data_IF_461513144025
#
_entry.id   IF_461513144025
#
_cell.length_a   1.000
_cell.length_b   1.000
_cell.length_c   1.000
_cell.angle_alpha   90.00
_cell.angle_beta   90.00
_cell.angle_gamma   90.00
#
_symmetry.space_group_name_H-M   'P 1'
#
loop_
_entity.id
_entity.type
_entity.pdbx_description
1 polymer ?
#
# COMPACT_ATOMS: atom_id res chain seq x y z
N UNK A 1 9.39 -11.59 10.29
CA UNK A 1 8.93 -12.98 10.96
C UNK A 1 8.10 -13.35 11.90
N UNK A 2 7.97 -12.11 12.44
CA UNK A 2 7.18 -12.18 13.56
C UNK A 2 5.74 -12.45 13.31
N UNK A 3 5.44 -11.63 12.09
CA UNK A 3 4.06 -11.92 11.82
C UNK A 3 3.45 -13.49 11.64
N UNK A 4 4.34 -13.92 10.76
CA UNK A 4 4.37 -15.60 10.55
C UNK A 4 3.85 -16.16 11.57
N UNK A 5 4.92 -16.12 12.83
CA UNK A 5 4.69 -16.92 14.08
C UNK A 5 3.43 -17.14 14.84
N UNK A 6 2.68 -16.18 14.35
CA UNK A 6 1.32 -15.92 14.78
C UNK A 6 0.25 -17.20 13.75
N UNK A 7 0.44 -17.57 13.10
CA UNK A 7 -0.12 -18.35 12.23
C UNK A 7 0.69 -19.95 12.31
N UNK A 8 2.01 -19.97 13.17
CA UNK A 8 2.34 -22.07 13.32
C UNK A 8 1.07 -22.56 14.66
N UNK A 9 0.65 -21.97 15.24
CA UNK A 9 -0.74 -22.11 16.04
C UNK A 9 -1.72 -22.86 15.93
N UNK A 10 -2.33 -22.51 14.26
CA UNK A 10 -3.37 -23.00 13.68
C UNK A 10 -3.81 -24.01 13.87
N UNK A 11 -5.38 -24.21 14.09
CA UNK A 11 -6.35 -25.31 14.57
C UNK A 11 -5.98 -25.89 12.93
N UNK A 12 -5.95 -27.42 13.00
CA UNK A 12 -5.91 -28.26 11.64
C UNK A 12 -7.11 -27.93 10.66
N UNK A 13 -8.27 -27.32 10.95
CA UNK A 13 -9.11 -27.37 9.92
C UNK A 13 -9.02 -25.40 9.74
N UNK A 14 -7.87 -24.70 10.12
CA UNK A 14 -7.79 -23.34 9.82
C UNK A 14 -7.01 -23.40 8.07
N UNK A 15 -7.41 -22.44 7.02
CA UNK A 15 -6.69 -21.12 6.19
C UNK A 15 -6.10 -20.43 6.64
N UNK A 16 -5.14 -19.44 6.50
CA UNK A 16 -4.63 -18.49 7.09
C UNK A 16 -4.17 -18.26 5.71
N UNK A 17 -4.60 -17.37 4.88
CA UNK A 17 -4.37 -16.72 3.55
C UNK A 17 -3.26 -15.27 3.49
N UNK A 18 -1.79 -15.37 3.33
CA UNK A 18 -1.72 -13.88 3.07
C UNK A 18 -1.53 -13.54 1.72
N UNK A 19 -1.92 -12.27 1.99
CA UNK A 19 -2.16 -11.84 0.33
C UNK A 19 -0.90 -10.60 0.58
N UNK A 20 -0.16 -10.86 -0.66
CA UNK A 20 1.04 -10.03 -0.95
C UNK A 20 1.06 -9.25 -2.08
N UNK A 21 1.70 -8.28 -2.23
CA UNK A 21 1.05 -7.39 -3.19
C UNK A 21 2.58 -6.34 -3.93
N UNK A 22 3.32 -6.67 -4.92
CA UNK A 22 4.36 -6.74 -5.72
C UNK A 22 4.42 -4.81 -6.05
N UNK A 23 2.56 -4.37 -6.50
CA UNK A 23 2.43 -2.84 -6.50
C UNK A 23 3.09 -1.87 -5.32
N UNK A 24 3.26 -1.81 -4.39
CA UNK A 24 3.47 -0.90 -3.48
C UNK A 24 5.41 -1.01 -3.29
N UNK A 25 5.38 -2.45 -2.55
CA UNK A 25 6.84 -2.80 -1.76
C UNK A 25 8.08 -2.93 -2.63
N UNK A 26 7.80 -3.07 -4.19
CA UNK A 26 8.57 -3.62 -5.76
C UNK A 26 8.33 -2.58 -6.32
N UNK A 27 7.65 -1.30 -6.71
CA UNK A 27 7.19 -0.45 -6.98
C UNK A 27 7.06 -1.07 -8.65
N UNK A 28 6.14 -1.97 -8.69
CA UNK A 28 5.74 -2.50 -9.91
C UNK A 28 3.66 -2.59 -9.98
N UNK A 29 3.57 -1.13 -9.81
CA UNK A 29 2.14 -1.19 -9.50
C UNK A 29 1.63 -1.31 -10.73
N UNK A 30 2.03 -0.59 -12.15
CA UNK A 30 1.33 -1.42 -13.51
C UNK A 30 1.69 -2.58 -14.07
N UNK A 31 2.93 -3.86 -13.66
CA UNK A 31 2.71 -5.31 -13.72
C UNK A 31 1.58 -5.72 -13.00
N UNK A 32 0.72 -6.01 -12.41
CA UNK A 32 -0.49 -6.68 -11.63
C UNK A 32 0.32 -7.40 -11.19
N UNK A 33 1.47 -8.19 -10.42
CA UNK A 33 1.84 -9.12 -10.15
C UNK A 33 1.50 -8.72 -8.27
N UNK A 34 1.58 -10.06 -7.82
CA UNK A 34 0.99 -10.52 -6.11
C UNK A 34 1.12 -11.78 -5.95
N UNK A 35 0.97 -12.68 -4.68
CA UNK A 35 1.26 -14.17 -4.63
C UNK A 35 -0.35 -13.96 -3.46
N UNK A 36 -0.38 -15.28 -3.30
CA UNK A 36 -1.64 -15.60 -2.04
C UNK A 36 -1.01 -16.69 -1.50
N UNK A 37 -0.22 -16.39 -0.43
CA UNK A 37 0.05 -17.57 0.31
C UNK A 37 -0.74 -18.53 1.40
N UNK A 38 -1.30 -19.53 0.99
CA UNK A 38 -2.14 -20.34 1.91
C UNK A 38 -1.34 -21.29 2.99
N UNK A 39 -1.38 -20.81 4.08
CA UNK A 39 -1.12 -21.65 5.93
C UNK A 39 -1.58 -22.19 6.22
N UNK A 40 -1.40 -23.54 6.60
CA UNK A 40 -2.11 -24.75 6.97
C UNK A 40 -2.04 -25.66 7.60
N UNK A 41 -2.31 -26.56 8.76
CA UNK A 41 -1.69 -27.73 9.13
C UNK A 41 -1.83 -28.94 8.44
N UNK A 42 -3.40 -28.69 7.64
CA UNK A 42 -3.62 -29.42 6.74
C UNK A 42 -3.24 -29.72 5.20
N UNK A 43 -2.76 -31.04 4.93
CA UNK A 43 -2.27 -30.72 3.70
C UNK A 43 -3.58 -30.69 2.36
N UNK A 44 -4.85 -31.45 2.88
CA UNK A 44 -5.53 -31.30 2.07
C UNK A 44 -6.55 -29.88 2.22
N UNK A 45 -6.43 -29.49 2.57
CA UNK A 45 -6.68 -27.60 2.61
C UNK A 45 -5.97 -27.13 2.23
N UNK A 46 -4.42 -27.19 2.15
CA UNK A 46 -3.51 -26.55 1.11
C UNK A 46 -3.74 -27.41 -0.62
N UNK A 47 -3.89 -28.26 -0.85
CA UNK A 47 -4.07 -28.89 -1.99
C UNK A 47 -5.82 -28.44 -2.58
N UNK A 48 -6.51 -28.41 -2.02
CA UNK A 48 -7.56 -27.77 -2.65
C UNK A 48 -7.34 -26.00 -2.63
N UNK A 49 -6.76 -25.63 -1.62
CA UNK A 49 -6.44 -23.85 -2.10
C UNK A 49 -5.98 -23.82 -2.97
N UNK A 50 -4.63 -24.50 -2.76
CA UNK A 50 -4.09 -24.42 -4.54
C UNK A 50 -4.91 -24.55 -5.98
N UNK A 51 -5.82 -25.91 -6.22
CA UNK A 51 -6.46 -26.01 -6.94
C UNK A 51 -7.61 -25.36 -7.37
N UNK A 52 -8.41 -24.55 -6.23
CA UNK A 52 -9.61 -23.77 -6.78
C UNK A 52 -8.46 -21.90 -7.04
N UNK A 53 -7.17 -22.05 -6.46
CA UNK A 53 -6.57 -20.81 -7.31
C UNK A 53 -6.22 -20.82 -8.35
N UNK A 54 -5.29 -22.02 -9.25
CA UNK A 54 -5.43 -22.38 -10.32
C UNK A 54 -6.32 -22.29 -11.00
N UNK A 55 -7.48 -23.13 -10.87
CA UNK A 55 -9.06 -22.63 -11.70
C UNK A 55 -9.31 -21.48 -11.76
N UNK A 56 -8.97 -20.62 -10.60
CA UNK A 56 -9.72 -19.74 -10.59
C UNK A 56 -8.65 -18.40 -11.65
N UNK A 57 -7.48 -18.70 -11.55
CA UNK A 57 -6.33 -17.75 -12.84
C UNK A 57 -6.71 -18.00 -14.24
N UNK A 58 -6.91 -19.26 -14.10
CA UNK A 58 -7.43 -19.77 -15.78
C UNK A 58 -8.44 -19.63 -15.93
N UNK A 59 -9.55 -19.88 -15.65
CA UNK A 59 -11.09 -19.14 -15.92
C UNK A 59 -11.11 -17.78 -15.82
N UNK A 60 -10.21 -16.46 -15.22
CA UNK A 60 -10.52 -15.42 -15.66
C UNK A 60 -9.22 -14.95 -15.87
N UNK A 61 -8.20 -14.90 -16.23
CA UNK A 61 -6.93 -14.62 -16.89
C UNK A 61 -6.31 -15.32 -17.89
N UNK A 62 -6.28 -16.84 -17.63
CA UNK A 62 -5.69 -17.78 -18.47
C UNK A 62 -4.12 -17.81 -18.00
N UNK A 63 -3.48 -16.44 -17.92
CA UNK A 63 -2.15 -16.87 -17.13
C UNK A 63 -2.11 -15.29 -16.43
N UNK A 64 -1.06 -15.24 -15.40
CA UNK A 64 -0.70 -14.35 -14.73
C UNK A 64 0.56 -13.22 -15.29
N UNK A 65 0.90 -12.17 -15.35
CA UNK A 65 2.23 -11.74 -15.51
C UNK A 65 3.14 -11.88 -15.42
N UNK A 66 3.66 -12.96 -16.64
CA UNK A 66 5.63 -13.45 -16.49
C UNK A 66 6.24 -12.11 -16.03
N UNK A 67 6.40 -11.23 -17.04
CA UNK A 67 7.25 -10.10 -16.74
C UNK A 67 8.21 -9.77 -15.34
N UNK A 68 6.83 -9.40 -14.64
CA UNK A 68 6.66 -8.86 -13.15
C UNK A 68 6.91 -9.71 -11.85
N UNK A 69 6.74 -10.95 -12.11
CA UNK A 69 7.33 -12.25 -11.41
C UNK A 69 8.51 -12.41 -11.93
N UNK A 70 9.25 -12.29 -13.11
CA UNK A 70 11.04 -12.68 -13.17
C UNK A 70 11.52 -11.37 -12.69
N UNK A 71 10.89 -10.29 -12.62
CA UNK A 71 12.06 -9.13 -12.03
C UNK A 71 12.06 -9.63 -10.28
N UNK A 72 10.67 -10.13 -9.85
CA UNK A 72 10.47 -10.37 -8.25
C UNK A 72 11.74 -11.68 -8.36
N UNK A 73 11.56 -12.98 -8.92
CA UNK A 73 12.31 -14.02 -8.65
C UNK A 73 13.86 -13.68 -9.10
N UNK A 74 13.76 -12.43 -10.29
CA UNK A 74 15.57 -12.14 -10.21
C UNK A 74 16.31 -11.54 -9.69
N UNK A 75 15.52 -10.45 -8.33
CA UNK A 75 16.15 -10.02 -7.61
C UNK A 75 16.69 -10.63 -6.59
N UNK A 76 15.49 -11.98 -5.90
CA UNK A 76 15.79 -12.84 -4.82
C UNK A 76 16.62 -13.56 -5.07
N UNK A 77 16.93 -14.30 -6.38
CA UNK A 77 17.85 -14.97 -6.60
C UNK A 77 19.23 -14.37 -6.87
N UNK A 78 19.73 -13.25 -7.37
CA UNK A 78 20.89 -12.66 -7.96
C UNK A 78 21.44 -11.54 -6.01
N UNK A 79 22.55 -12.07 -5.55
CA UNK A 79 22.63 -11.03 -4.32
C UNK A 79 22.74 -9.70 -4.72
N UNK A 80 23.57 -9.08 -5.90
CA UNK A 80 23.41 -8.24 -6.48
C UNK A 80 22.47 -7.09 -6.39
N UNK A 81 21.63 -8.04 -7.41
CA UNK A 81 20.19 -6.98 -7.66
C UNK A 81 19.31 -6.77 -6.28
N UNK A 82 19.42 -8.11 -5.21
CA UNK A 82 18.93 -7.93 -4.33
C UNK A 82 19.44 -6.82 -3.27
N UNK A 83 20.95 -6.38 -3.11
CA UNK A 83 21.80 -5.33 -2.83
C UNK A 83 21.19 -4.11 -3.00
N UNK A 84 20.93 -4.29 -4.60
CA UNK A 84 20.70 -2.71 -5.12
C UNK A 84 19.14 -2.67 -4.64
N UNK A 85 18.15 -3.37 -4.94
CA UNK A 85 17.07 -3.14 -4.77
C UNK A 85 16.99 -2.36 -2.91
N UNK A 86 17.59 -3.40 -2.05
CA UNK A 86 17.19 -2.87 -1.24
C UNK A 86 18.13 -1.69 -0.62
N UNK A 87 18.89 -0.72 -1.33
CA UNK A 87 19.05 0.63 -1.43
C UNK A 87 18.57 1.32 -1.60
N UNK A 88 18.08 1.14 -2.96
CA UNK A 88 16.89 1.73 -3.95
C UNK A 88 15.58 2.02 -2.74
N UNK A 89 15.13 1.06 -2.34
CA UNK A 89 14.19 0.93 -1.22
C UNK A 89 14.26 1.54 -0.03
N UNK A 90 15.63 1.86 0.57
CA UNK A 90 15.82 2.43 1.46
C UNK A 90 15.79 4.12 1.21
N UNK A 91 16.00 4.23 -0.27
CA UNK A 91 16.15 6.08 -0.49
C UNK A 91 14.68 6.35 -1.04
N UNK A 92 13.60 5.34 -1.06
CA UNK A 92 12.01 5.63 -1.60
C UNK A 92 11.81 5.94 0.22
N UNK A 93 11.63 5.15 0.93
CA UNK A 93 11.21 5.06 2.26
C UNK A 93 11.59 6.24 2.97
N UNK A 94 13.00 6.54 2.88
CA UNK A 94 13.36 7.57 3.48
C UNK A 94 12.25 9.19 2.77
N UNK A 95 12.19 9.20 1.56
CA UNK A 95 11.65 10.22 0.57
C UNK A 95 10.32 10.39 1.71
N UNK A 96 9.79 8.91 1.00
CA UNK A 96 8.26 9.16 1.69
C UNK A 96 8.27 9.45 3.67
N UNK A 97 9.13 9.24 4.47
CA UNK A 97 9.05 9.45 5.63
C UNK A 97 9.07 10.80 5.67
N UNK A 98 9.94 11.65 5.26
CA UNK A 98 10.31 13.03 4.83
C UNK A 98 9.00 13.42 4.38
N UNK A 99 8.51 13.62 3.63
CA UNK A 99 7.02 14.23 2.89
C UNK A 99 6.20 14.05 4.60
N UNK A 100 5.97 12.46 4.89
CA UNK A 100 4.76 12.26 5.88
C UNK A 100 5.41 13.37 6.92
N UNK A 101 6.52 12.90 7.66
CA UNK A 101 6.71 14.18 8.63
C UNK A 101 6.39 15.87 8.03
N UNK A 102 6.71 16.09 7.04
CA UNK A 102 6.65 18.20 6.92
C UNK A 102 5.01 17.79 7.08
N UNK A 103 4.05 16.77 5.89
CA UNK A 103 2.82 17.25 5.96
C UNK A 103 2.07 17.37 8.04
N UNK A 104 3.00 15.69 8.62
CA UNK A 104 2.41 15.96 9.83
C UNK A 104 2.71 17.27 10.57
N UNK A 105 3.72 18.40 10.68
CA UNK A 105 4.37 19.13 11.07
C UNK A 105 3.07 20.47 10.30
N UNK A 106 3.33 20.58 9.48
CA UNK A 106 2.16 21.65 8.61
C UNK A 106 0.92 21.07 8.95
N UNK A 107 0.45 19.75 9.09
CA UNK A 107 -1.04 19.71 9.93
C UNK A 107 -1.41 20.23 11.32
N UNK A 108 -0.11 19.84 12.11
CA UNK A 108 -0.56 20.24 13.80
C UNK A 108 -0.29 21.92 13.27
N UNK A 109 0.40 22.55 12.99
CA UNK A 109 1.34 24.09 12.74
C UNK A 109 -0.44 24.85 12.54
N UNK A 110 -1.56 23.61 11.24
CA UNK A 110 -2.43 24.40 10.96
C UNK A 110 -3.57 24.23 11.53
N UNK A 111 -3.32 23.33 12.87
CA UNK A 111 -4.64 22.41 13.15
C UNK A 111 -5.58 21.75 12.73
N UNK A 112 -4.67 20.68 11.46
CA UNK A 112 -5.22 20.40 10.78
C UNK A 112 -5.73 18.46 11.28
N UNK A 113 -6.59 18.19 12.07
CA UNK A 113 -6.87 16.84 12.71
C UNK A 113 -6.44 15.85 11.26
N UNK A 114 -5.74 14.74 11.93
CA UNK A 114 -5.71 13.74 10.82
C UNK A 114 -5.87 12.61 11.85
N UNK A 115 -6.31 11.36 11.06
CA UNK A 115 -6.30 10.21 11.92
C UNK A 115 -4.67 9.44 11.77
N UNK A 116 -4.85 8.76 12.74
CA UNK A 116 -3.53 8.08 13.64
C UNK A 116 -2.38 7.48 12.30
N UNK A 117 -1.52 7.62 12.45
CA UNK A 117 -0.91 7.80 10.96
C UNK A 117 0.79 6.80 11.41
N UNK A 118 0.87 5.59 10.91
CA UNK A 118 2.54 4.91 11.71
C UNK A 118 3.02 4.38 10.47
N UNK A 119 2.41 5.22 8.75
CA UNK A 119 3.45 4.97 8.09
C UNK A 119 2.40 4.68 7.30
N UNK A 120 3.09 4.56 5.28
CA UNK A 120 2.61 3.86 4.27
C UNK A 120 2.17 5.40 3.05
N UNK A 121 1.47 5.24 2.28
CA UNK A 121 1.30 5.67 0.37
C UNK A 121 0.48 7.03 1.25
N UNK A 122 -0.46 6.89 2.10
CA UNK A 122 -1.72 7.59 2.54
C UNK A 122 -1.81 8.38 3.79
N UNK A 123 -1.94 9.38 4.08
CA UNK A 123 -2.59 10.33 5.33
C UNK A 123 -3.81 10.38 5.02
N UNK A 124 -4.65 10.27 6.31
CA UNK A 124 -6.38 10.05 6.04
C UNK A 124 -6.50 11.70 6.95
N UNK A 125 -7.55 12.49 6.29
CA UNK A 125 -7.61 13.65 7.02
C UNK A 125 -9.48 13.54 7.51
N UNK A 126 -10.17 13.51 8.44
CA UNK A 126 -11.45 13.22 8.94
C UNK A 126 -12.29 14.59 8.20
N UNK A 127 -13.74 14.36 8.10
CA UNK A 127 -14.01 15.35 7.39
C UNK A 127 -15.78 15.36 7.58
N UNK A 128 -16.32 16.41 7.86
CA UNK A 128 -17.97 16.53 7.63
C UNK A 128 -18.21 17.22 6.58
N UNK A 129 -17.73 17.68 5.88
CA UNK A 129 -18.14 18.38 4.62
C UNK A 129 -18.37 17.65 3.42
N UNK A 130 -19.55 16.94 3.22
CA UNK A 130 -19.98 16.20 1.81
C UNK A 130 -19.96 17.05 0.55
N UNK A 131 -19.69 18.22 0.21
CA UNK A 131 -18.43 18.74 -0.75
C UNK A 131 -16.94 18.96 -0.93
N UNK A 132 -16.32 18.21 0.20
CA UNK A 132 -15.26 18.31 0.31
C UNK A 132 -14.16 18.38 -0.94
N UNK A 133 -15.13 17.45 -1.69
CA UNK A 133 -14.30 17.03 -3.47
C UNK A 133 -14.60 18.06 -4.08
N UNK A 134 -15.54 18.56 -4.24
CA UNK A 134 -16.04 19.48 -5.01
C UNK A 134 -15.20 20.89 -4.75
N UNK A 135 -14.75 20.88 -3.36
CA UNK A 135 -14.71 22.58 -2.82
C UNK A 135 -12.74 22.51 -3.31
N UNK A 136 -12.41 21.24 -2.79
CA UNK A 136 -10.70 21.15 -3.41
C UNK A 136 -10.33 20.99 -4.59
N UNK A 137 -11.26 20.72 -5.77
CA UNK A 137 -11.08 20.78 -6.78
C UNK A 137 -10.79 21.79 -7.54
N UNK A 138 -12.08 22.83 -7.29
CA UNK A 138 -12.21 24.27 -7.25
C UNK A 138 -10.52 25.27 -6.56
N UNK A 139 -9.78 24.55 -5.78
CA UNK A 139 -8.75 25.39 -5.14
C UNK A 139 -7.24 23.95 -5.91
N UNK A 140 -7.96 23.54 -7.24
CA UNK A 140 -6.80 22.61 -7.96
C UNK A 140 -5.91 21.34 -6.90
N UNK A 141 -6.84 20.92 -5.60
CA UNK A 141 -6.50 19.93 -5.39
C UNK A 141 -7.25 18.61 -5.25
N UNK A 142 -6.71 17.60 -5.99
CA UNK A 142 -7.04 16.12 -6.29
C UNK A 142 -6.89 15.08 -5.09
N UNK A 143 -7.86 14.90 -4.44
CA UNK A 143 -7.70 13.86 -3.38
C UNK A 143 -8.70 12.42 -3.75
N UNK A 144 -8.49 11.21 -3.24
CA UNK A 144 -9.21 10.56 -3.28
C UNK A 144 -10.54 10.59 -2.23
N UNK A 145 -11.94 11.19 -2.04
CA UNK A 145 -12.92 10.98 -1.35
C UNK A 145 -13.49 9.46 -1.19
N UNK A 146 -13.51 9.56 0.39
CA UNK A 146 -14.30 8.56 1.11
C UNK A 146 -15.48 9.03 1.88
N UNK A 147 -16.37 8.09 2.84
CA UNK A 147 -17.65 8.63 2.87
C UNK A 147 -17.12 9.88 4.41
N UNK A 148 -16.20 9.55 5.53
CA UNK A 148 -16.31 11.07 6.18
C UNK A 148 -15.00 10.82 6.19
N UNK A 149 -13.94 10.93 5.33
CA UNK A 149 -12.80 10.77 5.27
C UNK A 149 -11.92 11.62 3.81
N UNK A 150 -11.22 12.24 3.24
CA UNK A 150 -9.80 11.84 2.31
C UNK A 150 -8.83 11.62 2.85
N UNK A 151 -8.13 10.79 1.73
CA UNK A 151 -6.96 10.54 1.45
C UNK A 151 -6.19 11.00 0.44
N UNK A 152 -4.98 11.55 1.21
CA UNK A 152 -4.25 12.27 0.39
C UNK A 152 -2.87 11.08 0.18
N UNK A 153 -2.68 11.10 -1.22
CA UNK A 153 -1.46 10.41 -1.59
C UNK A 153 -0.14 10.76 -1.21
N UNK A 154 0.94 10.94 -0.05
CA UNK A 154 2.29 11.39 0.09
C UNK A 154 3.22 11.09 -0.88
N UNK A 155 2.99 10.14 -1.40
CA UNK A 155 3.51 9.02 -2.12
C UNK A 155 4.25 10.51 -3.77
N UNK A 156 3.00 11.24 -4.01
CA UNK A 156 2.98 11.91 -4.77
C UNK A 156 3.06 12.88 -4.70
N UNK A 157 3.37 13.74 -3.27
CA UNK A 157 3.57 15.01 -3.30
C UNK A 157 5.08 15.55 -3.47
N UNK A 158 5.16 17.05 -4.10
CA UNK A 158 6.35 17.51 -4.22
C UNK A 158 6.65 17.68 -2.31
N UNK A 159 8.02 18.53 -1.86
CA UNK A 159 8.17 18.83 -0.68
C UNK A 159 7.55 20.39 -0.62
N UNK A 160 7.52 21.00 -1.18
CA UNK A 160 7.32 22.20 -1.38
C UNK A 160 5.52 22.82 -1.65
N UNK A 161 5.25 21.68 -2.39
CA UNK A 161 3.60 22.27 -2.44
C UNK A 161 3.16 21.43 -0.79
N UNK A 162 3.63 20.67 0.03
CA UNK A 162 2.79 20.48 0.87
C UNK A 162 2.31 21.25 1.89
N UNK A 163 3.01 22.54 2.46
CA UNK A 163 2.65 23.59 3.14
C UNK A 163 0.65 24.20 2.86
N UNK A 164 1.44 24.81 1.41
CA UNK A 164 -0.18 25.29 0.76
C UNK A 164 -1.16 23.87 0.78
N UNK A 165 -1.00 22.91 0.42
CA UNK A 165 -1.78 21.86 0.40
C UNK A 165 -2.59 21.70 1.58
N UNK A 166 -1.87 21.67 3.03
CA UNK A 166 -2.58 21.75 4.41
C UNK A 166 -3.58 22.75 4.71
N UNK A 167 -2.92 23.93 4.41
CA UNK A 167 -3.90 25.28 4.20
C UNK A 167 -4.99 25.34 3.59
N UNK A 168 -4.84 25.06 1.80
CA UNK A 168 -6.14 24.56 1.10
C UNK A 168 -7.01 23.48 1.44
N UNK A 169 -6.70 22.32 2.42
CA UNK A 169 -7.73 21.47 2.83
C UNK A 169 -8.04 21.78 3.92
N UNK A 170 -7.11 22.30 4.96
CA UNK A 170 -7.77 23.25 6.50
C UNK A 170 -8.75 23.76 6.27
N UNK A 171 -8.93 25.15 5.16
CA UNK A 171 -9.85 25.94 4.45
C UNK A 171 -11.42 25.10 4.30
N UNK A 172 -11.63 24.46 3.48
CA UNK A 172 -12.53 23.49 3.15
C UNK A 172 -13.02 22.66 4.48
N UNK A 173 -12.81 22.34 5.59
CA UNK A 173 -12.70 21.22 7.30
C UNK A 173 -13.21 21.90 8.09
#
# INVERSE_FOLDING_TARGET
REIFEAYLDLDDEVLAIVVFSGSKTFSLYGFRVGAQIGLSKSQEIIDNFLRVGDYSVRARFSSVSQPGMNVIGKIFTNPEYKQRFLDELHIGTSLLKARASLFLQEAEKHDLQILPYCGGFFISVPTKNKNIFKDLVEDHVYVIPMQDIIRIAISSLCMDEIPELVRKIKKHI
#
